data_IF_298537318660
#
_entry.id   IF_298537318660
#
_cell.length_a   1.000
_cell.length_b   1.000
_cell.length_c   1.000
_cell.angle_alpha   90.00
_cell.angle_beta   90.00
_cell.angle_gamma   90.00
#
_symmetry.space_group_name_H-M   'P 1'
#
loop_
_entity.id
_entity.type
_entity.pdbx_description
1 polymer ?
#
# COMPACT_ATOMS: atom_id res chain seq x y z
N UNK A 1 -35.92 65.43 -36.67
CA UNK A 1 -35.40 63.58 -36.38
C UNK A 1 -34.50 63.71 -35.92
N UNK A 2 -33.18 63.99 -35.42
CA UNK A 2 -31.70 63.36 -35.52
C UNK A 2 -31.26 62.89 -33.94
N UNK A 3 -31.90 63.15 -32.87
CA UNK A 3 -31.15 62.76 -31.58
C UNK A 3 -31.77 61.80 -31.15
N UNK A 4 -32.77 60.94 -31.48
CA UNK A 4 -32.76 59.51 -31.03
C UNK A 4 -32.31 58.79 -31.83
N UNK A 5 -31.48 58.47 -32.88
CA UNK A 5 -30.64 57.72 -33.27
C UNK A 5 -29.37 56.82 -32.75
N UNK A 6 -29.11 58.29 -31.98
CA UNK A 6 -27.62 58.02 -31.63
C UNK A 6 -27.15 57.16 -29.87
N UNK A 7 -28.39 57.41 -29.53
CA UNK A 7 -28.37 56.82 -28.30
C UNK A 7 -28.46 55.08 -28.66
N UNK A 8 -29.64 54.64 -29.45
CA UNK A 8 -29.41 53.08 -29.38
C UNK A 8 -28.40 52.55 -30.40
N UNK A 9 -27.19 53.20 -30.78
CA UNK A 9 -26.35 52.73 -31.38
C UNK A 9 -24.73 52.78 -29.84
N UNK A 10 -25.14 53.65 -29.24
CA UNK A 10 -24.32 53.31 -27.84
C UNK A 10 -24.77 52.19 -26.88
N UNK A 11 -25.92 52.03 -27.15
CA UNK A 11 -26.71 50.73 -26.52
C UNK A 11 -26.57 49.68 -26.88
N UNK A 12 -26.16 49.41 -27.82
CA UNK A 12 -25.96 48.19 -28.94
C UNK A 12 -24.21 47.66 -29.06
N UNK A 13 -23.23 48.95 -28.51
CA UNK A 13 -21.94 48.98 -28.08
C UNK A 13 -21.35 48.31 -26.74
N UNK A 14 -22.40 48.60 -25.54
CA UNK A 14 -22.24 47.75 -24.67
C UNK A 14 -22.79 46.30 -24.30
N UNK A 15 -23.17 45.62 -25.30
CA UNK A 15 -23.43 44.09 -25.02
C UNK A 15 -23.11 43.20 -25.55
N UNK A 16 -22.09 43.47 -26.29
CA UNK A 16 -20.82 42.26 -27.16
C UNK A 16 -19.98 42.30 -26.07
N UNK A 17 -19.79 41.80 -24.52
CA UNK A 17 -18.87 41.02 -23.90
C UNK A 17 -18.27 39.71 -25.02
N UNK A 18 -17.60 39.89 -25.96
CA UNK A 18 -16.74 38.57 -26.56
C UNK A 18 -15.40 38.41 -25.51
N UNK A 19 -15.96 37.81 -24.54
CA UNK A 19 -15.01 37.23 -23.16
C UNK A 19 -15.47 35.90 -22.49
N UNK A 20 -16.95 35.27 -22.38
CA UNK A 20 -16.98 34.72 -21.43
C UNK A 20 -16.04 33.24 -21.47
N UNK A 21 -15.70 32.80 -22.88
CA UNK A 21 -14.80 31.83 -22.81
C UNK A 21 -13.08 31.85 -22.01
N UNK A 22 -12.67 33.39 -22.19
CA UNK A 22 -11.12 33.56 -21.12
C UNK A 22 -11.34 33.21 -20.05
N UNK A 23 -12.06 34.24 -19.13
CA UNK A 23 -12.69 33.66 -18.12
C UNK A 23 -12.93 32.57 -17.65
N UNK A 24 -13.53 31.88 -18.22
CA UNK A 24 -14.27 30.33 -18.17
C UNK A 24 -12.91 29.32 -18.00
N UNK A 25 -12.08 29.22 -18.69
CA UNK A 25 -10.92 28.47 -19.38
C UNK A 25 -10.27 29.03 -17.87
N UNK A 26 -9.58 30.11 -17.42
CA UNK A 26 -8.91 30.75 -16.45
C UNK A 26 -9.79 30.00 -14.98
N UNK A 27 -10.95 30.23 -14.80
CA UNK A 27 -11.24 29.68 -13.79
C UNK A 27 -11.02 27.90 -13.57
N UNK A 28 -11.04 27.33 -15.05
CA UNK A 28 -10.89 25.77 -15.25
C UNK A 28 -9.70 25.86 -14.75
N UNK A 29 -8.32 26.15 -15.25
CA UNK A 29 -7.03 26.08 -14.87
C UNK A 29 -6.90 26.18 -13.71
N UNK A 30 -7.16 27.35 -12.85
CA UNK A 30 -7.31 27.24 -11.50
C UNK A 30 -7.76 26.51 -10.62
N UNK A 31 -9.20 25.76 -10.90
CA UNK A 31 -9.98 24.59 -10.33
C UNK A 31 -9.00 23.26 -10.63
N UNK A 32 -8.41 23.39 -12.14
CA UNK A 32 -7.67 21.97 -12.24
C UNK A 32 -6.18 21.97 -11.13
N UNK A 33 -5.74 23.25 -11.34
CA UNK A 33 -4.52 23.22 -10.06
C UNK A 33 -4.87 23.14 -8.83
N UNK A 34 -5.82 23.26 -8.65
CA UNK A 34 -6.59 23.11 -6.88
C UNK A 34 -6.75 21.53 -6.70
N UNK A 35 -7.27 21.30 -7.61
CA UNK A 35 -7.48 19.83 -7.92
C UNK A 35 -6.54 18.95 -7.39
N UNK A 36 -5.50 19.17 -8.57
CA UNK A 36 -4.35 18.46 -9.00
C UNK A 36 -3.29 18.65 -7.41
N UNK A 37 -3.28 20.08 -6.63
CA UNK A 37 -2.87 20.15 -5.47
C UNK A 37 -3.56 19.41 -4.21
N UNK A 38 -4.44 19.38 -4.04
CA UNK A 38 -5.32 18.72 -3.39
C UNK A 38 -5.06 17.19 -3.76
N UNK A 39 -4.58 16.68 -4.70
CA UNK A 39 -4.16 14.81 -4.89
C UNK A 39 -3.00 14.67 -4.75
N UNK A 40 -1.80 15.68 -5.12
CA UNK A 40 -0.46 15.78 -4.44
C UNK A 40 -0.35 15.66 -2.87
N UNK A 41 -1.40 16.34 -2.12
CA UNK A 41 -1.43 16.56 -0.80
C UNK A 41 -2.00 15.32 -0.35
N UNK A 42 -2.89 14.12 -0.77
CA UNK A 42 -3.16 13.01 -0.64
C UNK A 42 -2.53 12.07 -0.61
N UNK A 43 -1.26 11.88 -1.56
CA UNK A 43 -0.21 11.31 -1.74
C UNK A 43 0.96 11.25 -0.72
N UNK A 44 1.32 12.40 0.00
CA UNK A 44 2.27 12.78 0.82
C UNK A 44 1.85 12.37 2.44
N UNK A 45 2.75 11.17 2.54
CA UNK A 45 2.75 10.84 4.02
C UNK A 45 2.40 9.65 4.97
N UNK A 46 1.98 8.79 3.92
CA UNK A 46 1.39 7.11 4.59
C UNK A 46 2.66 7.00 5.36
N UNK A 47 3.64 6.51 3.96
CA UNK A 47 4.70 5.88 4.86
C UNK A 47 6.16 6.39 5.98
N UNK A 48 6.01 5.95 6.86
CA UNK A 48 6.59 6.68 8.25
C UNK A 48 8.22 6.46 7.96
N UNK A 49 8.83 7.35 8.36
CA UNK A 49 10.99 7.38 7.92
C UNK A 49 11.52 6.53 8.78
N UNK A 50 11.92 5.39 8.24
CA UNK A 50 12.90 4.85 9.00
C UNK A 50 14.67 5.40 9.46
N UNK A 51 14.12 5.20 10.24
CA UNK A 51 15.77 6.33 10.87
C UNK A 51 17.34 5.11 11.70
N UNK A 52 17.99 5.18 10.54
CA UNK A 52 19.23 4.26 10.36
C UNK A 52 19.09 3.58 9.40
N UNK A 53 19.70 2.46 9.38
CA UNK A 53 19.93 1.09 8.70
C UNK A 53 19.67 0.07 9.23
N UNK A 54 18.84 -0.97 8.63
CA UNK A 54 18.53 -1.86 9.24
C UNK A 54 19.66 -3.05 9.52
N UNK A 55 20.52 -2.91 8.50
CA UNK A 55 21.60 -3.67 8.28
C UNK A 55 22.40 -3.81 9.42
N UNK A 56 21.88 -3.80 10.72
CA UNK A 56 23.13 -4.13 11.79
C UNK A 56 22.18 -4.39 12.70
N UNK A 57 20.86 -5.28 12.59
CA UNK A 57 20.31 -5.86 13.49
C UNK A 57 20.94 -7.50 13.55
N UNK A 58 21.12 -7.58 15.73
CA UNK A 58 21.78 -9.17 15.12
C UNK A 58 21.03 -9.89 15.14
N UNK A 59 19.86 -10.36 14.61
CA UNK A 59 18.89 -10.96 14.04
C UNK A 59 19.13 -11.07 12.43
N UNK A 60 19.80 -10.71 11.95
CA UNK A 60 20.19 -10.67 10.17
C UNK A 60 20.10 -11.87 9.82
N UNK A 61 21.05 -12.73 10.09
CA UNK A 61 21.26 -14.00 9.75
C UNK A 61 19.77 -15.08 9.35
N UNK A 62 18.49 -14.51 10.30
CA UNK A 62 17.30 -15.02 10.32
C UNK A 62 16.37 -14.01 9.28
N UNK A 63 16.70 -12.89 9.01
CA UNK A 63 15.70 -12.60 8.17
C UNK A 63 16.20 -12.86 6.78
N UNK A 64 17.30 -12.97 6.29
CA UNK A 64 18.29 -12.55 5.26
C UNK A 64 18.92 -11.28 4.95
N UNK A 65 19.95 -11.16 3.81
CA UNK A 65 21.24 -10.04 4.18
C UNK A 65 20.31 -9.19 3.15
N UNK A 66 19.09 -9.77 2.21
CA UNK A 66 18.26 -8.40 1.54
C UNK A 66 16.69 -8.32 2.42
N UNK A 67 16.78 -8.23 3.31
CA UNK A 67 15.47 -8.18 4.04
C UNK A 67 15.80 -6.60 4.52
N UNK A 68 13.91 -6.16 4.18
CA UNK A 68 13.17 -5.14 4.22
C UNK A 68 12.61 -4.78 5.21
N UNK A 69 12.48 -3.49 5.76
CA UNK A 69 11.27 -3.24 6.86
C UNK A 69 10.54 -1.95 6.42
N UNK A 70 9.54 -1.93 6.99
CA UNK A 70 8.51 -0.33 6.55
C UNK A 70 7.57 -0.21 7.78
N UNK A 71 6.99 0.50 7.78
CA UNK A 71 5.94 1.25 8.69
C UNK A 71 5.29 1.89 8.34
N UNK A 72 3.90 2.27 8.15
CA UNK A 72 2.75 3.39 7.45
C UNK A 72 1.76 3.38 8.13
N UNK A 73 1.30 4.89 8.28
CA UNK A 73 -0.08 4.90 9.09
C UNK A 73 -0.91 4.84 7.81
N UNK A 74 -1.92 4.23 8.30
CA UNK A 74 -3.40 3.41 8.14
C UNK A 74 -4.70 4.56 8.22
N UNK A 75 -4.99 4.83 6.97
CA UNK A 75 -6.43 5.99 6.81
C UNK A 75 -7.51 5.05 7.53
N UNK A 76 -8.71 5.60 7.79
CA UNK A 76 -9.94 4.43 7.59
C UNK A 76 -10.28 3.89 6.32
N UNK A 77 -10.01 4.43 5.11
CA UNK A 77 -10.25 4.16 3.94
C UNK A 77 -9.19 2.83 3.03
N UNK A 78 -8.52 2.85 3.93
CA UNK A 78 -6.75 1.90 3.71
C UNK A 78 -7.49 0.42 5.01
N UNK A 79 -8.21 0.63 5.47
CA UNK A 79 -8.62 -0.48 6.67
C UNK A 79 -9.86 -1.47 6.08
N UNK A 80 -10.33 -1.11 4.80
CA UNK A 80 -11.33 -1.81 3.92
C UNK A 80 -10.44 -2.78 3.09
N UNK A 81 -9.02 -2.29 2.90
CA UNK A 81 -8.23 -3.50 1.96
C UNK A 81 -7.76 -4.53 2.79
N UNK A 82 -7.16 -4.03 4.02
CA UNK A 82 -6.28 -4.63 5.48
C UNK A 82 -7.50 -5.83 5.66
N UNK A 83 -8.88 -5.22 5.78
CA UNK A 83 -9.87 -6.51 5.96
C UNK A 83 -10.23 -7.69 5.07
N UNK A 84 -9.95 -7.17 3.72
CA UNK A 84 -9.96 -8.38 2.69
C UNK A 84 -8.93 -8.87 3.07
N UNK A 85 -7.08 -8.29 3.32
CA UNK A 85 -5.98 -9.24 3.35
C UNK A 85 -6.13 -9.94 4.77
N UNK A 86 -6.39 -9.60 5.72
CA UNK A 86 -6.90 -10.34 6.92
C UNK A 86 -7.39 -11.77 6.60
N UNK A 87 -9.23 -11.66 6.13
CA UNK A 87 -10.02 -12.92 5.79
C UNK A 87 -8.99 -13.67 4.61
N UNK A 88 -8.62 -13.53 3.88
CA UNK A 88 -7.75 -14.16 2.83
C UNK A 88 -6.86 -14.99 3.55
N UNK A 89 -5.94 -14.46 4.19
CA UNK A 89 -5.26 -15.01 5.24
C UNK A 89 -5.85 -16.33 6.34
N UNK A 90 -6.96 -15.42 6.89
CA UNK A 90 -7.55 -16.74 8.09
C UNK A 90 -8.51 -17.78 6.92
N UNK A 91 -8.66 -17.64 5.80
CA UNK A 91 -9.34 -18.46 5.08
C UNK A 91 -8.18 -19.32 4.09
N UNK A 92 -6.99 -18.92 3.76
CA UNK A 92 -5.80 -19.69 3.59
C UNK A 92 -5.00 -20.97 4.48
N UNK A 93 -5.26 -20.61 5.87
CA UNK A 93 -4.56 -21.01 6.76
C UNK A 93 -5.47 -21.88 7.94
N UNK A 94 -6.23 -21.49 7.93
CA UNK A 94 -7.39 -21.99 8.87
C UNK A 94 -7.53 -22.65 10.16
N UNK A 95 -6.91 -21.45 10.79
CA UNK A 95 -6.29 -21.47 12.18
C UNK A 95 -7.95 -22.10 13.42
N UNK A 96 -7.50 -22.93 14.19
CA UNK A 96 -8.19 -22.89 15.44
C UNK A 96 -9.16 -22.14 15.45
N UNK A 97 -8.44 -21.02 15.87
CA UNK A 97 -9.77 -20.11 16.63
C UNK A 97 -10.06 -18.53 15.16
N UNK A 98 -10.27 -19.42 13.86
CA UNK A 98 -11.02 -18.75 13.04
C UNK A 98 -12.22 -17.69 13.01
N UNK A 99 -12.56 -18.98 13.68
CA UNK A 99 -14.59 -17.51 13.97
C UNK A 99 -14.16 -16.31 14.59
N UNK A 100 -13.09 -16.06 15.63
CA UNK A 100 -12.92 -15.49 16.72
C UNK A 100 -12.50 -14.35 15.96
N UNK A 101 -11.17 -14.74 15.43
CA UNK A 101 -10.04 -13.83 14.48
C UNK A 101 -10.58 -13.35 13.07
N UNK A 102 -11.84 -13.78 12.56
CA UNK A 102 -13.01 -13.37 11.49
C UNK A 102 -13.62 -12.20 11.85
N UNK A 103 -14.65 -12.40 13.18
CA UNK A 103 -15.00 -11.80 13.56
C UNK A 103 -14.41 -9.73 14.43
N UNK A 104 -13.22 -10.57 14.67
CA UNK A 104 -12.23 -9.51 15.02
C UNK A 104 -11.86 -8.58 13.76
N UNK A 105 -11.58 -9.02 12.76
CA UNK A 105 -11.45 -8.44 11.47
C UNK A 105 -12.66 -7.82 11.16
N UNK A 106 -13.63 -8.11 11.13
CA UNK A 106 -14.55 -7.77 10.92
C UNK A 106 -15.20 -6.78 11.74
N UNK A 107 -15.06 -6.50 12.65
CA UNK A 107 -15.16 -5.39 14.01
C UNK A 107 -13.64 -4.40 13.37
N UNK A 108 -12.70 -4.03 12.84
CA UNK A 108 -11.55 -3.34 12.64
C UNK A 108 -12.46 -1.94 12.23
N UNK A 109 -12.41 -0.79 13.01
CA UNK A 109 -12.72 0.38 12.72
C UNK A 109 -11.78 1.78 12.99
N UNK A 110 -12.06 2.12 12.07
CA UNK A 110 -11.08 3.40 11.82
C UNK A 110 -10.59 4.42 13.04
N UNK A 111 -11.87 4.48 13.68
CA UNK A 111 -12.32 5.68 14.64
C UNK A 111 -12.05 4.69 16.36
N UNK A 112 -11.14 3.69 16.42
CA UNK A 112 -10.65 3.25 17.82
C UNK A 112 -9.69 3.82 18.27
N UNK A 113 -8.62 3.87 17.31
CA UNK A 113 -7.31 4.38 17.81
C UNK A 113 -6.78 5.07 16.23
N UNK A 114 -5.27 4.65 16.84
CA UNK A 114 -4.39 5.07 15.77
C UNK A 114 -3.87 3.53 14.92
N UNK A 115 -3.93 3.59 13.67
CA UNK A 115 -3.28 2.46 13.22
C UNK A 115 -2.13 2.14 12.35
N UNK A 116 -0.86 1.72 12.66
CA UNK A 116 0.12 1.48 12.14
C UNK A 116 0.12 0.18 11.35
N UNK A 117 0.69 0.06 10.19
CA UNK A 117 0.62 -1.13 9.41
C UNK A 117 2.41 -1.13 9.36
N UNK A 118 3.13 -2.38 10.18
CA UNK A 118 4.05 -2.66 9.95
C UNK A 118 4.70 -3.98 9.10
N UNK A 119 5.52 -3.80 8.31
CA UNK A 119 5.99 -4.91 7.29
C UNK A 119 7.36 -5.46 7.22
N UNK A 120 7.59 -6.15 7.21
CA UNK A 120 8.86 -7.06 7.00
C UNK A 120 8.54 -8.06 6.05
N UNK A 121 9.51 -7.86 5.10
CA UNK A 121 10.07 -8.50 4.04
C UNK A 121 11.09 -9.09 3.68
N UNK A 122 11.46 -10.82 4.41
CA UNK A 122 12.42 -11.24 4.57
C UNK A 122 12.87 -12.11 2.92
N UNK A 123 14.21 -11.95 2.80
CA UNK A 123 14.81 -12.95 1.82
C UNK A 123 13.86 -14.84 1.49
N UNK A 124 13.76 -15.22 2.59
CA UNK A 124 13.25 -16.77 3.14
C UNK A 124 12.40 -16.63 4.19
N UNK A 125 11.85 -17.57 4.12
CA UNK A 125 10.61 -18.05 5.16
C UNK A 125 11.43 -17.79 6.36
N UNK A 126 10.48 -16.54 6.96
CA UNK A 126 11.34 -17.13 8.65
C UNK A 126 10.41 -17.57 10.02
N UNK A 127 11.01 -18.50 10.63
CA UNK A 127 10.27 -18.73 11.67
C UNK A 127 9.28 -18.26 12.80
N UNK A 128 8.44 -17.97 13.35
CA UNK A 128 7.42 -17.62 14.02
C UNK A 128 8.16 -16.61 15.51
N UNK A 129 8.94 -17.23 16.30
CA UNK A 129 9.99 -17.08 16.91
C UNK A 129 10.48 -15.65 16.77
N UNK A 130 10.86 -15.35 15.62
CA UNK A 130 11.84 -14.12 15.14
C UNK A 130 10.73 -13.05 14.53
N UNK A 131 9.63 -13.59 14.68
CA UNK A 131 8.25 -12.61 14.21
C UNK A 131 7.78 -11.91 15.55
N UNK A 132 8.16 -12.45 16.81
CA UNK A 132 7.33 -11.21 17.98
C UNK A 132 8.17 -10.54 18.75
N UNK A 133 7.75 -9.34 17.54
CA UNK A 133 7.75 -7.71 17.85
C UNK A 133 7.11 -6.73 18.85
N UNK A 134 7.87 -6.38 19.67
CA UNK A 134 6.85 -5.20 20.26
C UNK A 134 6.68 -3.97 19.86
N UNK A 135 6.05 -3.37 19.63
CA UNK A 135 5.45 -2.03 19.28
C UNK A 135 5.08 -0.82 20.71
N UNK A 136 5.83 0.19 20.09
CA UNK A 136 5.36 1.41 21.33
C UNK A 136 5.63 3.09 20.23
N UNK A 137 4.29 3.71 19.99
CA UNK A 137 4.34 4.97 19.77
C UNK A 137 4.67 5.92 20.69
N UNK A 138 5.88 6.79 20.58
CA UNK A 138 5.86 7.62 22.01
C UNK A 138 5.98 7.01 23.09
N UNK A 139 6.87 5.63 23.56
CA UNK A 139 6.50 4.57 25.00
C UNK A 139 5.39 4.02 25.44
N UNK A 140 4.32 4.49 24.27
CA UNK A 140 3.13 3.70 24.73
C UNK A 140 3.00 2.39 23.87
N UNK A 141 2.46 1.65 24.18
CA UNK A 141 2.79 0.21 24.41
C UNK A 141 1.31 -0.35 23.16
N UNK A 142 1.50 -0.90 21.99
CA UNK A 142 -0.11 -1.45 21.53
C UNK A 142 -0.52 -2.11 22.34
N UNK A 143 -2.31 -1.33 21.71
CA UNK A 143 -3.68 -1.98 21.96
C UNK A 143 -3.87 -2.94 22.16
N UNK A 144 -3.07 -3.54 20.65
CA UNK A 144 -3.93 -4.61 19.48
C UNK A 144 -2.70 -5.07 18.61
N UNK A 145 -2.83 -6.38 18.13
CA UNK A 145 -2.10 -6.45 16.83
C UNK A 145 -2.69 -7.84 16.32
N UNK A 146 -2.68 -7.45 14.90
CA UNK A 146 -3.08 -8.67 13.83
C UNK A 146 -2.10 -8.85 13.21
N UNK A 147 -1.30 -10.25 13.51
CA UNK A 147 -0.69 -10.54 12.20
C UNK A 147 -1.20 -11.31 11.32
N UNK A 148 -0.38 -10.88 10.03
CA UNK A 148 -0.66 -11.80 8.41
C UNK A 148 0.41 -12.14 7.73
N UNK A 149 0.11 -12.99 6.86
CA UNK A 149 1.00 -12.92 5.93
C UNK A 149 0.43 -13.33 4.88
N UNK A 150 1.05 -12.51 3.74
CA UNK A 150 1.06 -12.51 2.08
C UNK A 150 1.77 -12.93 1.47
N UNK A 151 1.93 -13.92 0.26
CA UNK A 151 2.68 -14.13 -0.17
C UNK A 151 2.64 -13.50 -1.85
N UNK A 152 3.91 -13.30 -2.32
CA UNK A 152 3.99 -12.66 -3.58
C UNK A 152 4.49 -13.76 -4.75
N UNK A 153 4.28 -13.77 -5.73
CA UNK A 153 5.03 -14.76 -6.81
C UNK A 153 4.56 -13.46 -7.92
N UNK A 154 5.93 -13.29 -8.69
CA UNK A 154 6.12 -12.51 -9.50
C UNK A 154 6.68 -13.29 -10.52
N UNK A 155 6.27 -13.58 -11.75
CA UNK A 155 7.05 -14.46 -12.98
C UNK A 155 7.09 -13.17 -14.09
N UNK A 156 8.24 -13.04 -14.30
CA UNK A 156 8.84 -12.13 -15.60
C UNK A 156 8.92 -13.00 -16.36
N UNK A 157 8.37 -13.07 -17.79
CA UNK A 157 8.87 -13.53 -18.78
C UNK A 157 9.80 -12.93 -19.87
N UNK A 158 10.74 -13.15 -20.32
CA UNK A 158 11.41 -12.39 -21.25
C UNK A 158 10.88 -12.76 -22.43
N UNK A 159 10.12 -12.59 -22.84
CA UNK A 159 9.29 -12.69 -24.14
C UNK A 159 9.15 -11.67 -25.12
N UNK A 160 9.59 -11.76 -26.51
CA UNK A 160 9.03 -10.30 -27.49
C UNK A 160 8.11 -10.19 -27.85
N UNK A 161 6.80 -11.66 -27.80
CA UNK A 161 5.30 -11.49 -27.67
C UNK A 161 4.47 -11.93 -26.65
N UNK A 162 3.40 -11.50 -26.39
CA UNK A 162 2.37 -11.66 -25.79
C UNK A 162 2.39 -13.46 -24.87
N UNK A 163 2.98 -13.66 -24.04
CA UNK A 163 2.57 -15.29 -23.84
C UNK A 163 1.31 -14.77 -23.21
N UNK A 164 0.11 -15.19 -23.38
CA UNK A 164 -1.49 -15.25 -22.54
C UNK A 164 -1.63 -16.30 -21.40
N UNK A 165 -0.34 -17.30 -20.97
CA UNK A 165 -0.25 -18.06 -20.37
C UNK A 165 0.97 -17.99 -19.20
N UNK A 166 1.27 -17.21 -18.29
CA UNK A 166 1.72 -16.93 -17.28
C UNK A 166 0.99 -18.02 -16.24
N UNK A 167 1.96 -19.23 -15.72
CA UNK A 167 1.35 -20.13 -14.65
C UNK A 167 0.71 -21.12 -15.14
N UNK A 168 1.66 -22.23 -15.71
CA UNK A 168 1.05 -23.73 -15.94
C UNK A 168 1.91 -24.34 -14.98
N UNK A 169 3.30 -24.24 -15.10
CA UNK A 169 4.65 -25.06 -14.64
C UNK A 169 4.59 -25.54 -12.98
N UNK A 170 4.04 -24.41 -12.18
CA UNK A 170 4.54 -24.49 -10.66
C UNK A 170 3.52 -24.85 -9.69
N UNK A 171 1.74 -25.12 -9.93
CA UNK A 171 1.35 -26.18 -8.92
C UNK A 171 0.59 -27.36 -9.39
N UNK A 172 1.50 -28.41 -8.68
CA UNK A 172 0.97 -29.71 -8.93
C UNK A 172 -0.58 -29.97 -8.73
N UNK A 173 -0.88 -30.69 -9.61
CA UNK A 173 -2.65 -31.20 -10.43
C UNK A 173 -3.59 -31.05 -10.04
N UNK A 174 -4.88 -31.40 -10.94
CA UNK A 174 -4.72 -31.92 -12.47
C UNK A 174 -5.17 -30.99 -13.13
N UNK A 175 -4.52 -30.38 -14.52
CA UNK A 175 -5.00 -29.74 -15.65
C UNK A 175 -4.62 -30.61 -16.81
N UNK A 176 -5.64 -30.94 -17.45
CA UNK A 176 -5.74 -31.86 -18.98
C UNK A 176 -4.31 -31.21 -19.78
N UNK A 177 -3.30 -31.86 -19.72
CA UNK A 177 -2.21 -31.54 -21.10
C UNK A 177 -2.93 -31.07 -22.11
N UNK A 178 -3.05 -29.93 -22.91
CA UNK A 178 -3.63 -29.72 -23.97
C UNK A 178 -3.02 -30.69 -25.21
N UNK A 179 -4.43 -30.87 -25.68
CA UNK A 179 -3.38 -32.70 -27.00
C UNK A 179 -2.34 -32.24 -27.66
N UNK A 180 -1.91 -33.19 -28.18
CA UNK A 180 -0.25 -32.96 -28.96
C UNK A 180 -1.02 -32.47 -30.25
N UNK A 181 -0.29 -31.10 -30.55
CA UNK A 181 -0.38 -30.89 -32.25
C UNK A 181 -0.96 -29.47 -32.30
N UNK A 182 -1.65 -28.85 -31.19
CA UNK A 182 -2.51 -27.70 -31.31
C UNK A 182 -1.23 -26.17 -31.29
N UNK A 183 -0.06 -26.69 -31.28
CA UNK A 183 1.02 -25.38 -31.36
C UNK A 183 2.00 -25.96 -31.93
N UNK A 184 2.42 -25.95 -33.34
CA UNK A 184 3.28 -25.62 -34.31
C UNK A 184 4.82 -25.31 -33.45
N UNK A 185 5.34 -26.22 -32.50
CA UNK A 185 6.97 -26.17 -32.64
C UNK A 185 7.92 -26.23 -33.50
N UNK A 186 7.75 -25.54 -34.59
CA UNK A 186 9.01 -25.42 -35.64
C UNK A 186 9.89 -25.32 -34.32
N UNK A 187 11.17 -25.73 -35.43
CA UNK A 187 12.45 -25.66 -34.43
C UNK A 187 13.05 -24.19 -34.66
N UNK A 188 12.96 -24.26 -33.02
CA UNK A 188 13.18 -22.72 -32.27
C UNK A 188 13.66 -22.80 -31.64
N UNK A 189 15.44 -22.74 -31.36
CA UNK A 189 15.94 -22.58 -29.96
C UNK A 189 15.41 -20.85 -29.33
N UNK A 190 14.23 -21.25 -28.74
CA UNK A 190 14.11 -19.82 -27.63
C UNK A 190 14.49 -20.33 -26.57
N UNK A 191 15.30 -19.47 -26.10
CA UNK A 191 15.72 -19.24 -24.82
C UNK A 191 14.49 -17.91 -23.79
N UNK A 192 13.32 -18.80 -23.81
CA UNK A 192 12.47 -17.96 -23.05
C UNK A 192 12.94 -18.12 -21.51
N UNK A 193 13.82 -16.94 -21.06
CA UNK A 193 13.89 -16.76 -19.56
C UNK A 193 12.64 -16.89 -19.05
N UNK A 194 11.91 -17.36 -18.02
CA UNK A 194 11.36 -17.50 -17.10
C UNK A 194 11.99 -17.15 -15.97
N UNK A 195 11.73 -16.07 -15.04
CA UNK A 195 12.68 -15.64 -13.66
C UNK A 195 11.16 -15.40 -12.83
N UNK A 196 11.17 -16.21 -11.87
CA UNK A 196 10.29 -16.58 -10.62
C UNK A 196 10.82 -16.46 -9.50
N UNK A 197 9.98 -15.04 -9.25
CA UNK A 197 10.37 -14.48 -7.83
C UNK A 197 9.68 -14.76 -6.87
N UNK A 198 9.62 -14.92 -5.65
CA UNK A 198 8.59 -15.55 -4.97
C UNK A 198 8.87 -14.72 -3.39
N UNK A 199 8.18 -13.67 -3.09
CA UNK A 199 8.46 -12.77 -1.89
C UNK A 199 7.31 -13.09 -0.63
N UNK A 200 8.27 -13.43 0.70
CA UNK A 200 7.40 -13.54 1.89
C UNK A 200 7.17 -12.09 2.42
N UNK A 201 6.12 -11.73 3.20
CA UNK A 201 5.66 -10.73 3.17
C UNK A 201 4.78 -10.70 4.83
N UNK A 202 5.49 -10.62 5.60
CA UNK A 202 4.87 -10.65 7.28
C UNK A 202 4.20 -9.17 7.81
N UNK A 203 3.01 -9.21 7.44
CA UNK A 203 2.47 -7.47 8.25
C UNK A 203 2.09 -7.88 9.11
N UNK A 204 1.87 -6.16 10.18
CA UNK A 204 1.46 -6.37 11.75
C UNK A 204 0.68 -5.32 11.84
N UNK A 205 -0.59 -5.42 11.52
CA UNK A 205 -1.67 -3.91 11.72
C UNK A 205 -1.02 -4.04 13.60
N UNK A 206 -1.24 -2.77 13.80
CA UNK A 206 -0.88 -1.67 15.64
C UNK A 206 -1.77 -1.04 15.52
N UNK A 207 -2.57 -1.61 16.69
CA UNK A 207 -3.42 -0.12 17.26
C UNK A 207 -3.11 0.15 18.71
N UNK A 208 -2.95 1.62 18.59
CA UNK A 208 -2.64 2.53 19.47
C UNK A 208 -3.80 3.45 20.10
N UNK A 209 -4.00 3.86 21.17
CA UNK A 209 -4.69 4.48 21.49
C UNK A 209 -4.97 5.85 21.28
N UNK A 210 -5.87 6.29 21.01
CA UNK A 210 -6.14 7.81 19.89
C UNK A 210 -5.36 9.00 21.10
N UNK A 211 -5.32 9.13 22.38
CA UNK A 211 -4.91 9.98 23.14
C UNK A 211 -3.05 9.75 22.91
N UNK A 212 -3.12 9.22 22.20
CA UNK A 212 -0.86 8.98 22.11
C UNK A 212 -0.38 10.15 21.63
N UNK A 213 -0.99 10.66 20.57
CA UNK A 213 0.14 11.81 19.98
C UNK A 213 -0.52 13.18 20.62
N UNK A 214 -1.24 13.11 21.99
CA UNK A 214 -1.23 14.12 22.48
C UNK A 214 -1.06 14.27 24.09
N UNK A 215 -0.49 12.53 23.83
CA UNK A 215 0.25 12.93 26.05
C UNK A 215 1.82 13.33 25.49
N UNK A 216 1.94 13.56 24.55
CA UNK A 216 3.71 13.68 24.93
C UNK A 216 4.26 15.34 24.29
N UNK A 217 4.93 16.12 24.76
CA UNK A 217 5.21 17.54 24.75
C UNK A 217 6.59 17.35 23.60
N UNK A 218 6.87 16.19 23.13
CA UNK A 218 8.21 16.24 22.34
C UNK A 218 7.35 16.91 20.78
N UNK A 219 8.41 17.50 20.11
CA UNK A 219 8.10 18.15 18.84
C UNK A 219 7.98 16.56 17.97
N UNK A 220 8.70 15.32 18.02
CA UNK A 220 8.62 14.69 16.89
C UNK A 220 7.64 13.32 17.80
N UNK A 221 7.16 12.82 17.19
CA UNK A 221 6.55 11.21 17.64
C UNK A 221 7.49 10.28 16.60
N UNK A 222 7.79 9.28 17.16
CA UNK A 222 8.38 8.03 16.73
C UNK A 222 7.52 6.73 17.13
N UNK A 223 7.83 5.87 16.32
CA UNK A 223 6.89 4.37 16.13
C UNK A 223 8.27 3.32 16.43
N UNK A 224 8.33 2.79 17.37
CA UNK A 224 9.36 2.50 17.87
C UNK A 224 9.00 0.61 17.85
N UNK A 225 10.10 0.31 16.76
CA UNK A 225 9.59 -1.74 16.91
C UNK A 225 10.91 -2.35 17.68
N UNK A 226 10.53 -3.21 18.58
CA UNK A 226 11.48 -4.20 19.77
C UNK A 226 11.74 -5.41 19.02
N UNK A 227 12.38 -6.23 18.69
CA UNK A 227 12.94 -7.10 17.83
C UNK A 227 13.04 -8.13 19.13
N UNK A 228 12.81 -9.30 18.99
CA UNK A 228 12.76 -10.54 20.00
C UNK A 228 14.22 -10.40 20.66
N UNK A 229 15.27 -10.14 19.47
CA UNK A 229 16.77 -9.91 20.28
C UNK A 229 17.13 -9.01 21.15
N UNK A 230 15.72 -8.30 21.12
CA UNK A 230 16.09 -6.65 21.78
C UNK A 230 16.34 -5.46 20.58
N UNK A 231 16.82 -5.58 19.68
CA UNK A 231 16.95 -4.49 19.08
C UNK A 231 15.80 -3.29 18.39
N UNK A 232 16.11 -2.26 18.40
CA UNK A 232 15.24 -1.25 18.01
C UNK A 232 15.14 -0.73 16.94
N UNK A 233 14.01 -0.78 16.16
CA UNK A 233 13.93 0.20 14.89
C UNK A 233 12.99 1.16 14.82
N UNK A 234 13.31 2.28 14.85
CA UNK A 234 12.44 3.58 14.87
C UNK A 234 12.12 4.54 13.74
N UNK A 235 11.43 4.65 13.54
CA UNK A 235 10.06 5.40 12.35
C UNK A 235 9.55 6.98 13.08
N UNK A 236 10.14 7.61 12.22
CA UNK A 236 9.50 9.28 12.19
C UNK A 236 8.14 8.95 11.86
N UNK A 237 7.01 9.27 12.62
CA UNK A 237 5.88 9.39 12.59
C UNK A 237 5.06 10.63 11.93
#
# INVERSE_FOLDING_TARGET
MSFLRNQIVNLKATFFFKTPQITFFKIFYYFSIFIYTFFLIYCSGKNLKLQGEPNRLSELPFYGAGFYVSASKIEKEDLVEIRKDLKNELASRIPKDRIERWKEADSLNGSEGIYILFQIVPETRVLPEFLDFQFYLNDVSADKIWNYYVQSFTAKVRNYRFSALPVYGTFGYPFYTAPPGVYSSGTFVYDSDVTTETEHIYRFLVRFPKDTLFKNSQNKIFFQVVTPAKSILRFEY
#
